data_IF_789757557136
#
_entry.id   IF_789757557136
#
_cell.length_a   1.000
_cell.length_b   1.000
_cell.length_c   1.000
_cell.angle_alpha   90.00
_cell.angle_beta   90.00
_cell.angle_gamma   90.00
#
_symmetry.space_group_name_H-M   'P 1'
#
loop_
_entity.id
_entity.type
_entity.pdbx_description
1 polymer ?
#
# COMPACT_ATOMS: atom_id res chain seq x y z
N UNK A 1 -18.45 0.99 7.81
CA UNK A 1 -18.79 -0.37 7.63
C UNK A 1 -17.69 -1.68 7.69
N UNK A 2 -18.14 -2.26 8.88
CA UNK A 2 -17.62 -3.61 8.68
C UNK A 2 -17.21 -5.05 7.74
N UNK A 3 -18.17 -4.81 7.02
CA UNK A 3 -18.30 -6.25 6.11
C UNK A 3 -16.73 -6.09 5.08
N UNK A 4 -16.15 -6.80 4.65
CA UNK A 4 -15.40 -7.08 3.25
C UNK A 4 -15.78 -6.05 2.66
N UNK A 5 -15.25 -5.21 1.51
CA UNK A 5 -15.80 -4.70 0.61
C UNK A 5 -14.62 -5.37 -0.63
N UNK A 6 -14.28 -6.35 -0.25
CA UNK A 6 -13.74 -7.36 -2.03
C UNK A 6 -13.73 -9.08 -1.41
N UNK A 7 -14.21 -9.89 -2.48
CA UNK A 7 -13.83 -10.72 -2.53
C UNK A 7 -12.84 -11.71 -3.17
N UNK A 8 -11.75 -11.00 -3.25
CA UNK A 8 -10.32 -11.68 -3.40
C UNK A 8 -9.12 -10.86 -2.50
N UNK A 9 -8.45 -11.92 -2.22
CA UNK A 9 -7.09 -10.92 -1.66
C UNK A 9 -6.43 -10.22 -2.55
N UNK A 10 -5.47 -9.16 -1.80
CA UNK A 10 -4.42 -8.44 -3.35
C UNK A 10 -3.98 -9.28 -3.65
N UNK A 11 -3.30 -10.26 -2.96
CA UNK A 11 -2.36 -11.16 -4.13
C UNK A 11 -3.21 -11.63 -5.68
N UNK A 12 -4.38 -12.37 -5.11
CA UNK A 12 -5.50 -13.13 -6.05
C UNK A 12 -6.14 -11.42 -7.43
N UNK A 13 -6.10 -10.75 -7.06
CA UNK A 13 -6.55 -9.35 -7.72
C UNK A 13 -5.63 -8.95 -8.35
N UNK A 14 -4.45 -8.72 -7.96
CA UNK A 14 -2.87 -8.48 -8.56
C UNK A 14 -3.12 -9.60 -9.95
N UNK A 15 -3.11 -10.85 -9.60
CA UNK A 15 -3.18 -12.22 -10.44
C UNK A 15 -4.26 -11.98 -11.60
N UNK A 16 -5.19 -11.19 -11.12
CA UNK A 16 -6.61 -10.81 -12.26
C UNK A 16 -6.18 -9.65 -12.86
N UNK A 17 -5.19 -9.28 -12.47
CA UNK A 17 -5.43 -7.84 -13.77
C UNK A 17 -5.61 -6.14 -12.82
N UNK A 18 -6.17 -6.52 -12.06
CA UNK A 18 -6.04 -5.36 -10.47
C UNK A 18 -4.60 -4.43 -10.44
N UNK A 19 -4.46 -3.30 -11.07
CA UNK A 19 -3.05 -2.18 -10.65
C UNK A 19 -3.44 -1.35 -9.51
N UNK A 20 -4.81 -0.97 -9.04
CA UNK A 20 -5.15 -0.09 -8.22
C UNK A 20 -5.87 -0.16 -7.08
N UNK A 21 -5.09 0.42 -5.74
CA UNK A 21 -5.76 -0.59 -4.61
C UNK A 21 -5.90 0.19 -3.22
N UNK A 22 -6.92 0.93 -2.72
CA UNK A 22 -7.48 2.28 -1.89
C UNK A 22 -7.07 1.03 -0.70
N UNK A 23 -5.94 1.52 0.18
CA UNK A 23 -5.40 0.91 1.79
C UNK A 23 -5.66 1.62 2.60
N UNK A 24 -6.51 1.42 3.59
CA UNK A 24 -7.32 2.19 5.09
C UNK A 24 -6.14 1.53 5.82
N UNK A 25 -5.09 2.62 6.22
CA UNK A 25 -4.25 2.45 7.17
C UNK A 25 -4.52 2.71 8.11
N UNK A 26 -4.65 1.70 9.97
CA UNK A 26 -4.74 2.21 11.30
C UNK A 26 -3.45 2.05 11.71
N UNK A 27 -3.77 2.56 12.96
CA UNK A 27 -3.15 2.55 14.74
C UNK A 27 -3.38 1.33 15.34
N UNK A 28 -2.78 0.23 15.60
CA UNK A 28 -3.38 -0.63 16.46
C UNK A 28 -2.60 -0.83 17.77
N UNK A 29 -1.94 0.12 17.75
CA UNK A 29 -1.39 -0.21 19.01
C UNK A 29 -0.54 -1.13 19.58
N UNK A 30 -0.35 -2.11 20.38
CA UNK A 30 0.94 -2.97 20.02
C UNK A 30 1.31 -3.34 18.74
N UNK A 31 -0.14 -3.54 18.22
CA UNK A 31 0.19 -3.67 16.53
C UNK A 31 1.05 -3.41 15.89
N UNK A 32 1.34 -1.88 15.91
CA UNK A 32 1.67 -0.68 15.10
C UNK A 32 0.55 -0.88 14.28
N UNK A 33 1.25 0.17 13.25
CA UNK A 33 0.61 0.30 11.99
C UNK A 33 0.16 -1.01 10.95
N UNK A 34 -0.68 -1.29 10.83
CA UNK A 34 -1.92 -2.27 10.26
C UNK A 34 -2.70 -1.87 8.97
N UNK A 35 -2.47 -2.50 8.23
CA UNK A 35 -3.56 -2.01 6.76
C UNK A 35 -4.86 -2.92 7.38
N UNK A 36 -6.00 -1.97 7.89
CA UNK A 36 -7.51 -2.63 8.48
C UNK A 36 -8.76 -1.82 8.03
N UNK A 37 -9.92 -2.13 8.23
CA UNK A 37 -11.11 -1.97 7.13
C UNK A 37 -11.73 -0.81 8.78
N UNK A 38 -11.58 0.35 9.21
CA UNK A 38 -12.63 1.07 9.74
C UNK A 38 -11.46 0.85 11.61
N UNK A 39 -11.45 -0.54 11.67
CA UNK A 39 -11.36 -1.17 13.17
C UNK A 39 -9.99 -2.03 12.90
N UNK A 40 -8.96 -2.03 14.17
CA UNK A 40 -7.97 -3.43 13.89
C UNK A 40 -8.63 -4.74 14.25
N UNK A 41 -9.83 -4.56 15.07
CA UNK A 41 -10.37 -6.25 15.31
C UNK A 41 -11.27 -7.08 14.01
N UNK A 42 -11.89 -6.06 13.32
CA UNK A 42 -12.30 -5.79 12.19
C UNK A 42 -11.60 -7.15 11.07
N UNK A 43 -9.99 -7.55 11.25
CA UNK A 43 -9.68 -7.85 10.58
C UNK A 43 -8.15 -7.39 10.01
N UNK A 44 -6.93 -7.37 10.28
CA UNK A 44 -5.81 -6.67 10.05
C UNK A 44 -4.59 -7.60 9.12
N UNK A 45 -4.01 -6.48 8.01
CA UNK A 45 -3.07 -7.07 7.25
C UNK A 45 -1.71 -6.19 7.80
N UNK A 46 -0.63 -6.91 8.01
CA UNK A 46 0.79 -6.26 8.55
C UNK A 46 1.25 -5.65 6.89
N UNK A 47 1.18 -4.89 7.36
CA UNK A 47 1.77 -3.49 6.21
C UNK A 47 3.53 -4.27 5.49
N UNK A 48 4.30 -4.80 6.27
CA UNK A 48 5.35 -5.22 5.73
C UNK A 48 5.04 -6.42 5.04
N UNK A 49 3.94 -7.12 5.19
CA UNK A 49 3.81 -8.54 4.61
C UNK A 49 3.10 -7.77 3.08
N UNK A 50 2.07 -6.90 3.24
CA UNK A 50 1.67 -6.62 1.98
C UNK A 50 2.57 -5.64 0.89
N UNK A 51 3.77 -4.82 1.72
CA UNK A 51 4.51 -4.73 0.91
C UNK A 51 5.21 -5.19 0.14
N UNK A 52 6.11 -6.28 1.10
CA UNK A 52 7.00 -7.27 0.49
C UNK A 52 6.05 -8.47 -0.53
N UNK A 53 5.02 -9.06 -0.27
CA UNK A 53 3.86 -9.28 -1.65
C UNK A 53 3.95 -8.67 -2.67
N UNK A 54 3.73 -7.04 -2.65
CA UNK A 54 3.56 -6.11 -3.58
C UNK A 54 5.21 -5.91 -4.49
N UNK A 55 6.65 -6.10 -4.01
CA UNK A 55 7.61 -5.86 -4.58
C UNK A 55 7.69 -7.07 -5.28
N UNK A 56 7.72 -8.29 -4.34
CA UNK A 56 7.50 -9.84 -5.10
C UNK A 56 6.62 -9.62 -6.39
N UNK A 57 5.70 -8.55 -6.73
CA UNK A 57 4.82 -9.10 -7.94
C UNK A 57 5.59 -8.46 -8.61
N UNK A 58 6.24 -7.12 -8.70
CA UNK A 58 6.09 -6.28 -9.59
C UNK A 58 7.60 -6.56 -9.78
N UNK A 59 8.68 -7.20 -9.41
CA UNK A 59 9.79 -7.78 -9.60
C UNK A 59 9.44 -9.20 -10.51
N UNK A 60 8.50 -9.74 -10.29
CA UNK A 60 8.32 -11.10 -11.25
C UNK A 60 7.45 -10.26 -12.38
N UNK A 61 6.86 -9.03 -12.55
CA UNK A 61 6.24 -8.72 -13.59
C UNK A 61 6.82 -7.14 -13.97
N UNK A 62 8.09 -6.87 -14.31
CA UNK A 62 8.82 -5.74 -14.33
C UNK A 62 8.57 -4.49 -15.18
N UNK A 63 6.95 -4.62 -15.81
CA UNK A 63 6.54 -4.02 -16.79
C UNK A 63 5.14 -3.42 -16.13
N UNK A 64 4.79 -3.81 -15.09
CA UNK A 64 3.68 -3.46 -14.36
C UNK A 64 3.67 -2.12 -13.67
N UNK A 65 2.52 -1.36 -13.25
CA UNK A 65 2.36 -0.17 -12.73
C UNK A 65 1.63 -0.35 -11.80
N UNK A 66 1.50 -0.35 -10.63
CA UNK A 66 0.58 -0.44 -9.13
C UNK A 66 0.37 0.88 -8.95
N UNK A 67 -0.79 1.23 -8.61
CA UNK A 67 -1.30 2.35 -7.61
C UNK A 67 -1.07 2.56 -6.25
N UNK A 68 -0.85 2.78 -5.08
CA UNK A 68 -2.02 3.12 -4.02
C UNK A 68 -2.15 4.17 -3.40
N UNK A 69 -3.34 3.73 -2.91
CA UNK A 69 -4.09 5.09 -2.53
C UNK A 69 -4.29 4.60 -0.91
N UNK A 70 -3.40 5.82 -0.08
CA UNK A 70 -3.61 5.45 1.44
C UNK A 70 -4.67 6.21 2.19
N UNK A 71 -6.04 5.88 2.39
CA UNK A 71 -6.78 6.35 3.36
C UNK A 71 -6.23 5.84 4.99
N UNK A 72 -6.00 7.26 5.92
CA UNK A 72 -5.17 7.37 6.96
C UNK A 72 -6.17 7.63 7.91
N UNK A 73 -6.52 7.06 8.87
CA UNK A 73 -7.75 6.88 10.11
C UNK A 73 -7.12 8.44 10.69
N UNK A 74 -6.57 8.74 10.97
CA UNK A 74 -5.98 10.11 10.99
C UNK A 74 -4.96 11.04 10.02
N UNK A 75 -5.31 12.63 10.40
CA UNK A 75 -4.08 12.74 9.09
C UNK A 75 -2.87 13.51 10.09
N UNK A 76 -2.31 12.86 10.50
CA UNK A 76 -1.06 13.21 11.67
C UNK A 76 0.37 12.70 10.99
N UNK A 77 1.21 13.59 11.41
CA UNK A 77 2.50 13.76 10.61
C UNK A 77 3.18 12.40 10.78
N UNK A 78 3.27 12.24 11.90
CA UNK A 78 3.96 10.73 12.58
C UNK A 78 3.16 9.71 11.88
N UNK A 79 1.83 9.74 11.45
CA UNK A 79 1.74 8.51 11.00
C UNK A 79 1.75 8.37 9.41
N UNK A 80 2.00 9.25 8.86
CA UNK A 80 2.53 9.29 7.39
C UNK A 80 4.23 8.81 7.56
N UNK A 81 4.81 9.51 8.34
CA UNK A 81 6.44 8.97 8.33
C UNK A 81 6.75 7.75 8.71
N UNK A 82 5.78 6.91 10.13
CA UNK A 82 5.77 5.83 10.38
C UNK A 82 5.39 4.74 9.07
N UNK A 83 4.40 5.02 8.57
CA UNK A 83 3.72 4.40 6.81
C UNK A 83 5.17 4.47 6.12
N UNK A 84 5.76 5.56 5.98
CA UNK A 84 7.00 5.84 5.16
C UNK A 84 8.28 4.66 5.57
N UNK A 85 7.93 4.49 6.91
CA UNK A 85 9.61 3.84 7.24
C UNK A 85 8.99 2.12 7.23
N UNK A 86 7.96 2.06 7.12
CA UNK A 86 7.70 0.70 6.89
C UNK A 86 7.78 -0.05 5.61
N UNK A 87 7.51 1.44 4.06
CA UNK A 87 7.71 1.04 3.21
C UNK A 87 9.32 0.95 2.86
N UNK A 88 10.55 1.71 3.46
CA UNK A 88 11.76 1.54 3.51
C UNK A 88 12.58 0.62 4.25
N UNK A 89 11.31 0.01 5.55
CA UNK A 89 12.18 -1.32 5.82
C UNK A 89 12.13 -2.55 4.84
N UNK A 90 11.08 -2.19 3.75
CA UNK A 90 11.05 -3.37 2.52
C UNK A 90 12.04 -3.54 1.49
N UNK A 91 13.17 -3.92 1.59
CA UNK A 91 14.44 -3.92 0.59
C UNK A 91 13.88 -3.99 -1.12
N UNK A 92 14.37 -2.86 -1.78
CA UNK A 92 14.10 -2.03 -2.92
C UNK A 92 12.82 -1.37 -2.97
N UNK A 93 11.90 -1.14 -1.94
CA UNK A 93 10.69 -0.80 -2.45
C UNK A 93 10.13 0.53 -2.95
N UNK A 94 10.94 1.52 -1.96
CA UNK A 94 11.38 3.00 -2.15
C UNK A 94 11.78 3.17 -3.59
N UNK A 95 13.21 1.93 -4.09
CA UNK A 95 13.73 2.40 -5.36
C UNK A 95 12.91 2.36 -6.64
N UNK A 96 11.35 1.47 -6.30
CA UNK A 96 10.37 0.99 -7.13
C UNK A 96 9.41 2.03 -7.55
N UNK A 97 9.22 3.07 -5.67
CA UNK A 97 8.31 4.18 -6.08
C UNK A 97 8.85 5.44 -7.10
N UNK A 98 7.71 5.80 -7.72
CA UNK A 98 7.42 6.64 -8.47
C UNK A 98 7.63 7.69 -7.77
N UNK A 99 8.39 9.18 -7.63
CA UNK A 99 8.42 10.04 -6.70
C UNK A 99 8.23 11.58 -8.05
N UNK A 100 6.68 12.15 -7.96
CA UNK A 100 6.18 12.82 -9.05
C UNK A 100 7.95 14.87 -8.68
N UNK A 101 7.93 14.87 -9.47
CA UNK A 101 9.14 16.03 -9.28
C UNK A 101 8.65 17.70 -8.92
N UNK A 102 7.56 17.74 -9.47
CA UNK A 102 6.62 18.77 -8.70
C UNK A 102 5.60 18.54 -9.33
N UNK A 103 4.50 20.25 -8.84
CA UNK A 103 3.32 20.23 -9.04
C UNK A 103 2.50 19.96 -10.44
N UNK A 104 3.77 20.86 -11.59
CA UNK A 104 2.97 20.96 -12.73
C UNK A 104 4.01 20.13 -13.96
N UNK A 105 5.01 19.44 -13.76
CA UNK A 105 5.11 18.44 -14.83
C UNK A 105 4.40 17.49 -15.14
N UNK A 106 4.68 16.89 -16.37
CA UNK A 106 3.66 15.82 -16.45
C UNK A 106 3.58 14.67 -16.24
N UNK A 107 2.39 13.66 -16.04
CA UNK A 107 2.61 12.64 -15.54
C UNK A 107 3.61 11.62 -16.64
N UNK A 108 4.46 10.45 -16.23
CA UNK A 108 5.17 9.73 -16.80
C UNK A 108 4.11 8.93 -17.91
N UNK A 109 4.48 8.56 -19.11
CA UNK A 109 3.69 7.38 -19.89
C UNK A 109 4.37 5.90 -19.44
N UNK A 110 3.40 5.06 -20.03
CA UNK A 110 3.98 3.66 -20.01
C UNK A 110 4.74 3.47 -21.12
N UNK A 111 5.87 2.99 -21.55
CA UNK A 111 6.39 2.65 -22.97
C UNK A 111 6.38 0.94 -22.90
#
# INVERSE_FOLDING_TARGET
FILPNHILTMEKALAAGYRAFMLDVCDCGRLDLQFCHGVCFAGTREIINVFQNLINFLNKNSNEVVILEFQMGTSSLDMLNNLFDRMASVDGFVDMMYVHKDKVADWPVMN
#
